data_IF_672794500739
#
_entry.id   IF_672794500739
#
_cell.length_a   1.000
_cell.length_b   1.000
_cell.length_c   1.000
_cell.angle_alpha   90.00
_cell.angle_beta   90.00
_cell.angle_gamma   90.00
#
_symmetry.space_group_name_H-M   'P 1'
#
loop_
_entity.id
_entity.type
_entity.pdbx_description
1 polymer ?
#
# COMPACT_ATOMS: atom_id res chain seq x y z
N UNK A 1 -11.00 11.32 18.65
CA UNK A 1 -10.21 11.50 18.34
C UNK A 1 -8.85 10.89 19.05
N UNK A 2 -7.78 10.76 18.72
CA UNK A 2 -6.47 9.97 19.31
C UNK A 2 -6.12 11.00 20.54
N UNK A 3 -5.78 9.80 21.82
CA UNK A 3 -4.94 10.49 22.44
C UNK A 3 -3.48 10.88 22.76
N UNK A 4 -2.88 11.61 23.41
CA UNK A 4 -1.08 11.15 23.28
C UNK A 4 -0.55 10.01 23.13
N UNK A 5 0.31 9.91 22.58
CA UNK A 5 0.53 8.51 21.88
C UNK A 5 -0.55 7.46 21.60
N UNK A 6 -1.59 7.44 21.48
CA UNK A 6 -2.12 6.97 20.24
C UNK A 6 -1.75 6.88 19.32
N UNK A 7 -2.10 5.57 18.51
CA UNK A 7 -1.44 4.96 17.58
C UNK A 7 -2.92 4.89 16.32
N UNK A 8 -2.41 5.48 14.85
CA UNK A 8 -3.20 4.85 13.62
C UNK A 8 -3.02 4.25 13.27
N UNK A 9 -3.40 2.71 12.57
CA UNK A 9 -2.43 1.54 11.84
C UNK A 9 -3.32 1.93 10.68
N UNK A 10 -3.30 1.45 9.12
CA UNK A 10 -4.03 1.39 8.00
C UNK A 10 -3.03 0.32 7.56
N UNK A 11 -3.74 -0.79 7.12
CA UNK A 11 -3.35 -1.72 6.20
C UNK A 11 -3.98 -1.10 4.71
N UNK A 12 -3.04 -1.40 3.77
CA UNK A 12 -3.41 -0.96 2.17
C UNK A 12 -2.92 -2.47 1.48
N UNK A 13 -3.40 -3.01 0.46
CA UNK A 13 -3.21 -3.60 -0.76
C UNK A 13 -2.30 -2.50 -1.89
N UNK A 14 -1.47 -2.57 -2.33
CA UNK A 14 -1.23 -2.16 -3.82
C UNK A 14 -2.49 -2.48 -4.79
N UNK A 15 -3.15 -1.60 -5.59
CA UNK A 15 -4.79 -1.64 -5.74
C UNK A 15 -4.09 -1.72 -7.39
N UNK A 16 -4.71 -2.34 -8.30
CA UNK A 16 -4.50 -2.83 -9.63
C UNK A 16 -5.81 -2.05 -10.18
N UNK A 17 -6.13 -1.22 -10.82
CA UNK A 17 -6.83 -0.64 -11.64
C UNK A 17 -7.86 -1.44 -12.71
N UNK A 18 -8.78 -1.28 -13.02
CA UNK A 18 -9.43 -1.76 -14.02
C UNK A 18 -9.43 -0.99 -15.32
N UNK A 19 -9.47 -1.60 -16.55
CA UNK A 19 -9.18 -0.61 -17.79
C UNK A 19 -10.19 -0.09 -18.14
N UNK A 20 -11.32 -0.69 -17.46
CA UNK A 20 -12.50 0.09 -17.88
C UNK A 20 -12.74 1.68 -17.05
N UNK A 21 -12.33 1.58 -16.29
CA UNK A 21 -12.38 2.69 -15.24
C UNK A 21 -11.04 3.61 -15.06
N UNK A 22 -10.06 3.01 -15.91
CA UNK A 22 -8.78 3.75 -16.04
C UNK A 22 -8.26 3.61 -17.24
N UNK A 23 -8.36 3.98 -18.28
CA UNK A 23 -7.65 3.92 -19.44
C UNK A 23 -6.46 4.97 -20.13
N UNK A 24 -6.11 5.72 -19.21
CA UNK A 24 -4.65 7.00 -19.80
C UNK A 24 -3.97 6.09 -20.24
N UNK A 25 -3.49 4.93 -20.18
CA UNK A 25 -2.42 4.49 -20.89
C UNK A 25 -2.68 2.76 -21.15
N UNK A 26 -2.12 1.84 -21.98
CA UNK A 26 -2.41 0.88 -22.30
C UNK A 26 -1.96 -0.42 -21.47
N UNK A 27 -0.66 -0.37 -20.64
CA UNK A 27 -0.70 -1.46 -19.56
C UNK A 27 -1.10 -1.03 -18.55
N UNK A 28 -0.74 -2.38 -17.77
CA UNK A 28 -1.46 -2.00 -16.38
C UNK A 28 -1.12 -1.15 -15.51
N UNK A 29 -1.92 -0.11 -14.73
CA UNK A 29 -2.14 0.91 -13.57
C UNK A 29 -2.35 0.19 -12.25
N UNK A 30 -1.01 0.35 -11.66
CA UNK A 30 -1.30 0.09 -10.23
C UNK A 30 -1.30 1.20 -9.56
N UNK A 31 -2.06 1.39 -8.52
CA UNK A 31 -2.62 2.48 -7.52
C UNK A 31 -1.70 2.22 -6.58
N UNK A 32 -0.46 3.09 -6.23
CA UNK A 32 0.08 2.95 -4.94
C UNK A 32 -0.87 3.72 -4.08
N UNK A 33 -1.74 2.81 -3.14
CA UNK A 33 -2.46 4.15 -1.91
C UNK A 33 -2.01 4.20 -0.76
N UNK A 34 -1.08 3.57 -0.66
CA UNK A 34 -0.06 3.51 0.84
C UNK A 34 0.44 4.78 0.71
N UNK A 35 1.11 5.36 -0.85
CA UNK A 35 2.03 6.63 -0.19
C UNK A 35 1.28 7.71 -0.47
N UNK A 36 -0.33 7.68 -0.98
CA UNK A 36 -1.26 8.74 -1.27
C UNK A 36 -1.91 8.79 0.48
N UNK A 37 -2.19 7.57 0.94
CA UNK A 37 -2.71 8.00 1.97
C UNK A 37 -1.85 8.77 3.07
N UNK A 38 -0.49 8.00 2.77
CA UNK A 38 0.92 8.35 4.03
C UNK A 38 0.95 10.05 3.43
N UNK A 39 1.04 10.58 2.48
CA UNK A 39 1.35 11.74 2.05
C UNK A 39 0.30 12.89 2.70
N UNK A 40 -1.13 12.11 2.30
CA UNK A 40 -1.75 12.88 3.02
C UNK A 40 -2.55 12.93 4.76
N UNK A 41 -1.46 11.61 5.09
CA UNK A 41 -1.55 12.00 6.87
C UNK A 41 -1.03 12.74 7.02
N UNK A 42 0.32 13.12 6.95
CA UNK A 42 1.82 13.86 7.09
C UNK A 42 1.58 15.17 6.72
N UNK A 43 0.84 15.14 5.67
CA UNK A 43 0.72 16.85 5.22
C UNK A 43 -0.70 17.75 5.95
N UNK A 44 -1.75 16.56 6.32
CA UNK A 44 -3.05 17.34 6.72
C UNK A 44 -3.16 17.00 8.24
N UNK A 45 -2.59 15.91 9.06
CA UNK A 45 -2.71 15.64 10.33
C UNK A 45 -1.45 15.57 11.10
N UNK A 46 -1.35 16.23 12.44
CA UNK A 46 -0.17 16.17 13.49
C UNK A 46 0.61 14.87 13.61
N UNK A 47 -0.07 13.56 12.88
CA UNK A 47 0.47 12.55 13.08
C UNK A 47 2.16 12.51 12.52
N UNK A 48 2.70 11.49 13.42
CA UNK A 48 3.86 11.15 12.36
C UNK A 48 3.92 9.58 11.97
N UNK A 49 4.63 9.32 10.90
CA UNK A 49 5.06 7.63 10.93
C UNK A 49 5.83 7.15 11.77
N UNK A 50 5.04 6.27 12.45
CA UNK A 50 6.14 5.65 13.25
C UNK A 50 6.14 4.16 12.87
N UNK A 51 6.09 3.57 12.29
CA UNK A 51 6.69 2.25 11.73
C UNK A 51 5.63 1.37 10.17
N UNK A 52 6.19 0.92 9.37
CA UNK A 52 5.93 0.50 8.15
C UNK A 52 6.30 -1.45 8.41
N UNK A 53 5.25 -1.77 8.21
CA UNK A 53 5.52 -2.94 7.75
C UNK A 53 4.89 -3.74 6.32
N UNK A 54 6.02 -4.32 5.36
CA UNK A 54 5.29 -5.28 4.44
C UNK A 54 4.93 -6.74 4.49
N UNK A 55 3.53 -6.87 4.70
CA UNK A 55 2.89 -7.84 4.81
C UNK A 55 2.16 -9.08 3.80
N UNK A 56 3.74 -9.67 3.32
CA UNK A 56 3.18 -10.56 2.27
C UNK A 56 2.21 -12.28 2.48
N UNK A 57 0.70 -11.37 1.90
CA UNK A 57 -0.25 -12.66 1.85
C UNK A 57 0.19 -14.23 1.43
N UNK A 58 0.51 -15.10 2.39
CA UNK A 58 0.65 -16.29 1.29
C UNK A 58 -0.39 -16.60 1.23
N UNK A 59 -0.61 -16.68 -0.58
CA UNK A 59 -2.53 -17.08 -0.40
C UNK A 59 -1.55 -18.88 -0.95
N UNK A 60 -1.82 -19.78 -0.46
CA UNK A 60 -1.90 -21.16 -0.22
C UNK A 60 -1.95 -21.80 -2.01
N UNK A 61 -2.89 -21.20 -2.91
CA UNK A 61 -3.24 -21.48 -4.07
C UNK A 61 -2.10 -20.04 -5.30
N UNK A 62 -1.58 -19.24 -4.81
CA UNK A 62 -1.27 -18.31 -5.84
C UNK A 62 0.59 -18.31 -4.97
N UNK A 63 1.62 -18.83 -5.62
CA UNK A 63 2.81 -18.37 -5.45
C UNK A 63 3.04 -16.73 -6.00
N UNK A 64 4.14 -16.02 -5.48
CA UNK A 64 4.46 -14.96 -5.86
C UNK A 64 4.74 -15.50 -7.02
N UNK A 65 4.75 -14.60 -8.13
CA UNK A 65 5.15 -15.31 -9.49
C UNK A 65 5.88 -13.33 -9.87
N UNK A 66 7.15 -13.30 -9.91
CA UNK A 66 7.91 -12.24 -11.18
C UNK A 66 8.66 -12.86 -11.80
N UNK A 67 8.36 -12.47 -13.48
CA UNK A 67 9.33 -12.83 -14.34
C UNK A 67 8.43 -12.20 -15.96
N UNK A 68 9.37 -12.34 -16.87
CA UNK A 68 9.48 -12.06 -18.02
C UNK A 68 8.53 -13.11 -18.78
N UNK A 69 7.17 -12.69 -19.50
CA UNK A 69 6.89 -13.73 -20.35
C UNK A 69 7.69 -13.76 -21.80
N UNK A 70 7.98 -14.68 -22.34
CA UNK A 70 8.69 -14.72 -23.74
C UNK A 70 7.76 -13.71 -25.00
N UNK A 71 6.58 -14.74 -24.95
CA UNK A 71 5.95 -13.55 -26.02
C UNK A 71 4.10 -13.38 -25.52
N UNK A 72 3.71 -11.82 -25.68
CA UNK A 72 4.43 -10.38 -25.40
C UNK A 72 5.21 -10.56 -24.30
N UNK A 73 6.45 -10.14 -24.57
CA UNK A 73 8.06 -9.68 -23.67
C UNK A 73 7.03 -8.73 -23.00
N UNK A 74 6.22 -9.32 -21.51
CA UNK A 74 6.12 -7.98 -20.23
C UNK A 74 6.63 -8.71 -18.87
N UNK A 75 6.75 -7.91 -17.74
CA UNK A 75 6.89 -8.57 -16.50
C UNK A 75 5.45 -8.37 -15.98
N UNK A 76 4.97 -9.77 -15.38
CA UNK A 76 4.01 -10.28 -15.25
C UNK A 76 4.56 -10.61 -13.22
N UNK A 77 3.94 -9.54 -12.16
CA UNK A 77 3.99 -9.24 -11.34
C UNK A 77 2.58 -9.93 -10.37
N UNK A 78 2.53 -10.92 -10.03
CA UNK A 78 1.51 -10.62 -8.77
C UNK A 78 1.85 -10.66 -7.46
N UNK A 79 0.75 -9.22 -7.15
CA UNK A 79 1.17 -8.76 -5.66
C UNK A 79 0.70 -9.20 -4.55
N UNK A 80 1.27 -9.85 -3.73
CA UNK A 80 0.55 -10.25 -2.50
C UNK A 80 0.74 -9.65 -1.26
N UNK A 81 1.64 -8.31 -1.61
CA UNK A 81 1.96 -7.63 -0.56
C UNK A 81 1.45 -6.54 -0.02
N UNK A 82 0.68 -6.35 1.13
CA UNK A 82 -0.33 -5.48 1.71
C UNK A 82 1.10 -4.62 2.81
N UNK A 83 1.05 -3.29 2.56
CA UNK A 83 1.15 -2.32 3.38
C UNK A 83 0.96 -2.00 4.66
N UNK A 84 1.78 -1.94 6.15
CA UNK A 84 0.69 -1.65 7.12
C UNK A 84 1.42 -0.43 7.84
N UNK A 85 1.14 0.84 7.49
CA UNK A 85 1.52 2.15 8.05
C UNK A 85 1.00 2.32 9.56
N UNK A 86 1.54 2.78 10.44
CA UNK A 86 1.37 3.19 11.86
C UNK A 86 1.82 4.49 11.70
N UNK A 87 0.81 4.95 12.18
CA UNK A 87 0.99 6.54 12.90
C UNK A 87 0.82 6.87 14.18
N UNK A 88 1.49 8.10 14.76
CA UNK A 88 1.37 7.86 16.19
C UNK A 88 1.40 9.54 16.13
N UNK A 89 0.36 10.34 17.52
CA UNK A 89 0.18 11.34 17.75
C UNK A 89 0.97 11.46 18.96
N UNK A 90 1.59 12.45 19.05
CA UNK A 90 3.16 13.17 19.46
C UNK A 90 2.08 13.66 20.53
N UNK A 91 2.99 13.25 22.19
CA UNK A 91 2.88 13.55 23.74
C UNK A 91 2.79 12.62 24.38
N UNK A 92 2.81 13.22 25.48
CA UNK A 92 3.26 11.79 27.12
C UNK A 92 2.03 10.99 26.95
N UNK A 93 2.72 9.94 27.67
CA UNK A 93 1.23 8.38 27.89
C UNK A 93 0.77 9.40 28.93
N UNK A 94 -0.97 9.11 28.73
CA UNK A 94 -1.35 9.40 29.95
C UNK A 94 -1.48 8.18 30.75
#
# INVERSE_FOLDING_TARGET
>A
MLKPNGKLCINVPLIPMLKKDLNTHYNRHIFDLQSDIQQSILESTPLFLLDLYIWNRTNATKSLIFGSYPYPSNFYAQNTSEFISVYVKDGKPN
#
